data_IF_932408033511
#
_entry.id   IF_932408033511
#
_cell.length_a   1.000
_cell.length_b   1.000
_cell.length_c   1.000
_cell.angle_alpha   90.00
_cell.angle_beta   90.00
_cell.angle_gamma   90.00
#
_symmetry.space_group_name_H-M   'P 1'
#
loop_
_entity.id
_entity.type
_entity.pdbx_description
1 polymer ?
#
# COMPACT_ATOMS: atom_id res chain seq x y z
N UNK A 1 -10.44 11.62 2.41
CA UNK A 1 -10.28 12.50 3.27
C UNK A 1 -11.53 13.60 3.24
N UNK A 2 -12.18 12.91 3.78
CA UNK A 2 -13.31 13.85 4.18
C UNK A 2 -13.81 13.96 5.84
N UNK A 3 -13.49 13.09 6.77
CA UNK A 3 -13.91 13.47 7.95
C UNK A 3 -12.92 14.06 9.24
N UNK A 4 -11.36 13.45 9.28
CA UNK A 4 -10.78 14.73 10.66
C UNK A 4 -10.67 16.10 10.04
N UNK A 5 -10.82 16.20 9.36
CA UNK A 5 -10.80 17.74 9.10
C UNK A 5 -11.36 19.14 8.72
N UNK A 6 -12.75 17.85 8.88
CA UNK A 6 -14.24 18.77 8.77
C UNK A 6 -14.15 19.99 9.85
N UNK A 7 -14.04 21.21 9.61
CA UNK A 7 -14.37 22.86 10.23
C UNK A 7 -13.15 22.70 10.17
N UNK A 8 -11.67 22.21 9.95
CA UNK A 8 -10.68 22.87 10.40
C UNK A 8 -10.51 24.00 9.28
N UNK A 9 -10.13 24.96 9.16
CA UNK A 9 -9.81 25.62 7.87
C UNK A 9 -8.02 25.54 7.73
N UNK A 10 -7.88 25.30 6.50
CA UNK A 10 -6.74 24.84 5.62
C UNK A 10 -5.75 25.98 6.30
N UNK A 11 -5.53 27.19 6.42
CA UNK A 11 -4.52 28.02 7.00
C UNK A 11 -4.67 27.08 9.00
N UNK A 12 -5.41 27.02 9.36
CA UNK A 12 -5.53 26.36 11.19
C UNK A 12 -4.31 25.12 10.64
N UNK A 13 -4.76 24.16 9.92
CA UNK A 13 -4.16 22.85 9.84
C UNK A 13 -2.58 23.26 9.04
N UNK A 14 -2.24 23.95 7.78
CA UNK A 14 -0.53 24.22 7.97
C UNK A 14 -0.05 25.26 9.41
N UNK A 15 -0.30 25.85 9.85
CA UNK A 15 -0.53 26.49 11.52
C UNK A 15 -0.02 25.40 12.27
N UNK A 16 -1.19 24.24 12.59
CA UNK A 16 -0.63 23.41 13.14
C UNK A 16 0.80 22.33 12.79
N UNK A 17 0.68 21.55 11.36
CA UNK A 17 1.90 21.09 10.93
C UNK A 17 2.95 21.75 11.30
N UNK A 18 3.18 23.09 11.08
CA UNK A 18 4.35 24.06 10.91
C UNK A 18 4.85 24.12 12.51
N UNK A 19 3.81 24.05 13.82
CA UNK A 19 4.38 24.07 15.27
C UNK A 19 4.73 22.49 15.34
N UNK A 20 4.00 22.06 14.68
CA UNK A 20 3.92 20.02 15.63
C UNK A 20 5.67 19.97 14.76
N UNK A 21 5.95 20.57 13.39
CA UNK A 21 7.06 20.23 12.79
C UNK A 21 8.61 20.93 13.61
N UNK A 22 8.18 22.02 14.03
CA UNK A 22 9.05 23.21 15.18
C UNK A 22 9.39 22.67 16.35
N UNK A 23 8.40 21.41 16.75
CA UNK A 23 8.87 20.93 18.71
C UNK A 23 9.25 19.27 18.02
N UNK A 24 9.98 18.82 16.75
CA UNK A 24 10.77 18.36 16.17
C UNK A 24 12.16 18.07 16.98
N UNK A 25 13.31 17.28 17.46
CA UNK A 25 14.49 17.57 17.55
C UNK A 25 15.26 18.00 15.96
N UNK A 26 16.23 18.62 16.16
CA UNK A 26 16.51 19.02 14.57
C UNK A 26 16.76 18.16 13.60
N UNK A 27 17.43 16.82 14.06
CA UNK A 27 17.88 16.00 13.07
C UNK A 27 16.39 15.64 12.68
N UNK A 28 15.80 15.33 12.99
CA UNK A 28 14.09 15.09 12.30
C UNK A 28 13.79 16.01 11.92
N UNK A 29 13.83 17.58 12.05
CA UNK A 29 13.41 18.34 11.16
C UNK A 29 14.44 18.78 9.75
N UNK A 30 15.10 18.38 10.08
CA UNK A 30 16.41 18.37 9.02
C UNK A 30 15.73 16.89 8.00
N UNK A 31 15.77 16.24 8.43
CA UNK A 31 15.31 14.23 7.45
C UNK A 31 14.28 15.44 6.48
N UNK A 32 12.76 15.44 7.40
CA UNK A 32 11.36 15.93 7.31
C UNK A 32 11.99 17.24 5.89
N UNK A 33 12.87 18.57 6.09
CA UNK A 33 13.12 19.48 5.07
C UNK A 33 13.72 18.92 3.86
N UNK A 34 14.71 18.17 3.64
CA UNK A 34 15.34 17.19 2.82
C UNK A 34 14.32 15.97 1.80
N UNK A 35 12.59 15.68 2.23
CA UNK A 35 12.20 15.31 1.72
C UNK A 35 11.71 15.54 0.50
N UNK A 36 11.31 14.74 -0.55
CA UNK A 36 10.48 15.55 -2.23
C UNK A 36 9.39 16.24 -1.49
N UNK A 37 8.99 17.07 -2.10
CA UNK A 37 8.05 17.72 -1.93
C UNK A 37 7.32 18.24 -3.56
N UNK A 38 5.95 17.75 -3.87
CA UNK A 38 5.14 18.64 -5.42
C UNK A 38 5.35 19.71 -5.32
N UNK A 39 5.90 20.28 -6.12
CA UNK A 39 5.48 21.80 -6.42
C UNK A 39 4.01 22.06 -6.29
N UNK A 40 3.94 23.70 -5.78
CA UNK A 40 3.00 24.39 -5.82
C UNK A 40 1.69 23.73 -4.34
N UNK A 41 2.25 23.12 -3.59
CA UNK A 41 1.61 23.02 -2.28
C UNK A 41 2.74 23.62 -1.34
N UNK A 42 2.28 23.99 -0.13
CA UNK A 42 2.72 24.67 0.90
C UNK A 42 3.70 23.19 1.60
N UNK A 43 4.95 24.27 2.36
CA UNK A 43 6.58 23.23 2.15
C UNK A 43 6.39 21.92 2.59
N UNK A 44 5.48 22.18 3.88
CA UNK A 44 5.48 20.72 4.53
C UNK A 44 4.40 19.94 4.16
N UNK A 45 2.91 20.47 3.54
CA UNK A 45 2.36 19.54 2.91
C UNK A 45 2.52 19.01 1.67
N UNK A 46 2.97 19.52 0.95
CA UNK A 46 3.79 19.09 0.04
C UNK A 46 4.48 17.63 0.29
N UNK A 47 5.65 17.89 1.43
CA UNK A 47 6.40 16.72 2.20
C UNK A 47 5.24 15.57 2.70
N UNK A 48 4.64 15.73 3.52
CA UNK A 48 3.73 15.39 3.84
C UNK A 48 2.16 14.03 2.61
N UNK A 49 2.17 15.09 1.79
CA UNK A 49 1.36 14.24 0.97
C UNK A 49 2.42 12.91 0.08
N UNK A 50 3.33 13.52 -0.02
CA UNK A 50 4.69 12.93 -1.02
C UNK A 50 4.93 11.28 -0.29
N UNK A 51 5.39 11.76 0.54
CA UNK A 51 5.66 10.84 1.58
C UNK A 51 5.32 9.99 3.10
N UNK A 52 4.29 10.26 3.02
CA UNK A 52 3.11 9.83 4.02
C UNK A 52 2.50 8.56 3.99
N UNK A 53 2.93 7.55 5.06
CA UNK A 53 2.05 6.07 4.81
C UNK A 53 0.62 6.42 5.50
N UNK A 54 -0.19 5.23 5.31
CA UNK A 54 -1.27 5.26 6.02
C UNK A 54 -0.85 4.22 7.56
N UNK A 55 -1.37 4.08 8.43
CA UNK A 55 -1.36 4.04 10.14
C UNK A 55 -2.38 3.75 10.25
N UNK A 56 -2.69 2.00 11.04
CA UNK A 56 -3.57 1.62 11.64
C UNK A 56 -3.20 2.16 13.48
N UNK A 57 -3.96 3.09 13.74
CA UNK A 57 -3.97 3.37 14.80
C UNK A 57 -5.40 2.65 15.84
N UNK A 58 -5.31 1.82 16.69
CA UNK A 58 -6.20 1.87 17.52
C UNK A 58 -7.67 1.26 17.11
N UNK A 59 -7.80 0.65 15.41
CA UNK A 59 -8.69 -0.12 14.27
C UNK A 59 -8.48 1.06 13.66
N UNK A 60 -8.77 2.30 13.46
CA UNK A 60 -8.51 3.37 12.85
C UNK A 60 -7.64 3.44 11.62
N UNK A 61 -7.92 3.81 10.65
CA UNK A 61 -7.36 3.67 9.29
C UNK A 61 -7.48 4.87 8.17
N UNK A 62 -7.84 5.74 8.91
CA UNK A 62 -8.00 7.46 8.63
C UNK A 62 -6.37 7.92 8.93
N UNK A 63 -5.32 7.77 9.69
CA UNK A 63 -4.24 8.23 9.99
C UNK A 63 -2.93 8.06 9.27
N UNK A 64 -1.99 9.30 9.08
CA UNK A 64 -1.25 8.83 7.91
C UNK A 64 0.26 9.32 9.33
N UNK A 65 1.39 8.49 8.75
CA UNK A 65 2.59 8.55 9.65
C UNK A 65 3.64 9.05 8.46
N UNK A 66 4.44 9.63 8.79
CA UNK A 66 6.31 9.82 8.26
C UNK A 66 7.30 9.45 8.78
N UNK A 67 7.39 8.40 8.13
CA UNK A 67 8.69 7.87 7.86
C UNK A 67 10.16 7.88 7.24
N UNK A 68 10.45 8.56 7.27
CA UNK A 68 11.78 8.94 6.41
C UNK A 68 12.56 8.44 5.87
N UNK A 69 13.08 7.49 6.65
CA UNK A 69 14.22 5.84 5.84
C UNK A 69 12.98 5.31 5.07
N UNK A 70 11.59 5.04 5.49
CA UNK A 70 10.75 4.39 4.36
C UNK A 70 10.55 5.06 3.21
N UNK A 71 10.23 6.43 3.43
CA UNK A 71 9.71 7.09 1.96
C UNK A 71 11.11 7.36 1.11
N UNK A 72 11.93 6.66 1.39
CA UNK A 72 13.14 6.79 0.60
C UNK A 72 13.07 5.36 -0.47
N UNK A 73 12.42 4.26 -0.23
CA UNK A 73 12.03 3.16 -1.09
C UNK A 73 11.41 3.45 -2.02
N UNK A 74 11.90 3.41 -3.61
CA UNK A 74 11.42 3.63 -4.56
C UNK A 74 10.48 2.84 -5.57
N UNK A 75 9.12 3.37 -5.79
CA UNK A 75 8.19 2.33 -6.76
C UNK A 75 9.03 1.34 -7.80
N UNK A 76 8.50 0.16 -7.60
CA UNK A 76 8.75 -0.86 -8.98
C UNK A 76 7.06 -1.84 -8.86
N UNK A 77 6.65 -1.95 -10.31
CA UNK A 77 5.77 -2.41 -10.21
C UNK A 77 5.64 -4.04 -10.05
N UNK A 78 6.74 -4.73 -9.64
CA UNK A 78 7.34 -6.00 -9.41
C UNK A 78 8.19 -5.71 -8.47
N UNK A 79 7.68 -5.29 -6.87
CA UNK A 79 8.31 -4.65 -6.12
C UNK A 79 9.78 -5.49 -5.30
N UNK A 80 10.16 -5.58 -4.29
CA UNK A 80 11.18 -6.30 -3.44
C UNK A 80 10.97 -6.23 -2.17
N UNK A 81 10.05 -5.71 -1.75
CA UNK A 81 9.78 -5.49 -0.33
C UNK A 81 7.91 -4.99 -0.45
N UNK A 82 7.22 -5.25 1.28
CA UNK A 82 6.48 -4.58 1.04
C UNK A 82 6.37 -4.16 2.38
N UNK A 83 5.49 -2.64 2.40
CA UNK A 83 5.61 -2.17 3.96
C UNK A 83 4.66 -2.61 4.96
N UNK A 84 4.58 -2.84 6.62
CA UNK A 84 3.79 -3.03 7.32
C UNK A 84 3.94 -2.25 8.71
N UNK A 85 2.83 -1.44 8.76
CA UNK A 85 2.83 -0.73 9.99
C UNK A 85 2.61 -1.92 11.30
N UNK A 86 3.28 -1.61 12.39
CA UNK A 86 3.46 -2.50 13.43
C UNK A 86 2.37 -1.27 14.83
N UNK A 87 1.33 -1.53 15.13
CA UNK A 87 0.57 -0.81 16.03
C UNK A 87 1.45 -1.03 17.16
N UNK A 88 1.91 -2.09 17.10
CA UNK A 88 2.62 -2.13 18.51
C UNK A 88 3.91 -1.76 19.07
N UNK A 89 5.17 -1.33 18.08
CA UNK A 89 6.02 -0.74 18.09
C UNK A 89 5.73 0.59 17.27
N UNK A 90 5.21 1.17 16.97
CA UNK A 90 4.83 2.52 16.23
C UNK A 90 5.81 2.43 15.30
N UNK A 91 6.02 1.41 14.23
CA UNK A 91 7.17 1.44 13.47
C UNK A 91 6.49 0.97 12.17
N UNK A 92 6.83 1.61 11.03
CA UNK A 92 6.93 1.46 9.56
C UNK A 92 8.19 0.05 9.19
N UNK A 93 7.54 -1.13 8.82
CA UNK A 93 8.68 -2.22 8.82
C UNK A 93 9.06 -2.22 6.66
N UNK A 94 9.54 -2.28 6.65
CA UNK A 94 9.51 -2.86 5.15
C UNK A 94 10.34 -4.36 5.32
N UNK A 95 9.67 -4.95 4.65
CA UNK A 95 9.74 -6.77 4.29
C UNK A 95 10.02 -7.23 3.31
N UNK A 96 11.31 -7.86 2.78
CA UNK A 96 11.60 -8.92 1.58
C UNK A 96 10.44 -9.79 1.37
N UNK A 97 10.30 -9.60 0.71
CA UNK A 97 9.19 -11.03 0.79
C UNK A 97 10.34 -11.65 -1.07
N UNK A 98 10.84 -11.72 -1.19
CA UNK A 98 12.44 -12.51 -2.20
C UNK A 98 13.53 -12.39 -1.17
N UNK A 99 14.55 -12.93 -2.20
CA UNK A 99 15.97 -12.67 -2.28
C UNK A 99 16.17 -11.57 -2.71
N UNK A 100 16.71 -10.74 -2.15
CA UNK A 100 17.45 -9.54 -2.93
C UNK A 100 19.16 -9.23 -2.59
N UNK A 101 19.84 -9.50 -4.26
CA UNK A 101 21.23 -9.40 -3.85
C UNK A 101 22.03 -8.03 -3.95
N UNK A 102 23.18 -8.11 -3.56
CA UNK A 102 23.65 -7.38 -3.21
C UNK A 102 24.05 -6.33 -4.04
N UNK A 103 23.75 -4.86 -3.97
CA UNK A 103 23.94 -3.94 -5.23
C UNK A 103 22.04 -3.74 -5.86
N UNK A 104 21.43 -4.70 -5.54
CA UNK A 104 19.98 -4.68 -5.86
C UNK A 104 19.44 -3.29 -5.31
N UNK A 105 18.78 -2.80 -5.76
CA UNK A 105 17.61 -1.35 -5.28
C UNK A 105 16.36 -2.33 -4.63
N UNK A 106 16.33 -1.52 -3.06
CA UNK A 106 14.48 -2.17 -2.54
C UNK A 106 14.12 -1.23 -3.02
N UNK A 107 12.76 -1.77 -3.32
CA UNK A 107 11.63 -1.37 -4.09
C UNK A 107 10.09 -1.99 -3.23
N UNK A 108 9.30 -0.78 -3.87
CA UNK A 108 7.93 -1.49 -3.16
C UNK A 108 6.96 -0.66 -4.06
N UNK A 109 5.65 -1.27 -3.89
CA UNK A 109 4.69 -1.03 -4.65
C UNK A 109 3.45 0.35 -4.10
N UNK A 110 3.80 1.27 -4.77
CA UNK A 110 2.34 2.49 -4.44
C UNK A 110 1.44 2.13 -4.66
N UNK A 111 1.20 1.27 -5.81
CA UNK A 111 0.08 1.06 -6.70
C UNK A 111 -0.98 -0.41 -5.74
N UNK A 112 -2.18 -0.37 -5.87
CA UNK A 112 -2.47 -1.31 -5.70
C UNK A 112 -2.32 -2.68 -7.39
N UNK A 113 -2.25 -3.73 -6.65
CA UNK A 113 -2.11 -4.94 -7.09
C UNK A 113 -2.79 -5.20 -8.76
N UNK A 114 -4.08 -4.87 -8.13
CA UNK A 114 -4.99 -5.37 -9.54
C UNK A 114 -5.56 -4.24 -10.64
N UNK A 115 -4.19 -2.98 -11.31
CA UNK A 115 -4.16 -1.99 -11.63
C UNK A 115 -3.79 -2.36 -12.93
N UNK A 116 -4.34 -1.85 -13.87
CA UNK A 116 -3.48 -2.17 -15.33
C UNK A 116 -2.40 -0.71 -15.23
N UNK A 117 -1.61 -1.09 -16.57
CA UNK A 117 -0.13 -0.27 -16.61
C UNK A 117 -0.94 0.73 -16.81
N UNK A 118 -2.07 1.29 -18.04
CA UNK A 118 -2.46 2.89 -17.61
C UNK A 118 -2.97 4.06 -16.55
N UNK A 119 -3.85 2.80 -15.80
CA UNK A 119 -3.82 3.46 -14.55
C UNK A 119 -2.55 3.43 -13.55
N UNK A 120 -1.56 2.25 -13.52
CA UNK A 120 -0.90 2.31 -12.63
C UNK A 120 0.12 3.61 -12.94
N UNK A 121 0.73 4.26 -13.91
CA UNK A 121 1.39 5.21 -14.65
C UNK A 121 0.29 6.54 -14.20
N UNK A 122 -1.04 6.64 -14.23
CA UNK A 122 -1.46 8.17 -13.73
C UNK A 122 -1.55 7.57 -12.73
N UNK A 123 -1.91 7.05 -11.75
CA UNK A 123 -1.66 7.19 -10.95
C UNK A 123 -0.16 7.66 -9.96
N UNK A 124 1.14 6.99 -10.37
CA UNK A 124 2.25 7.23 -10.11
C UNK A 124 2.97 8.91 -10.59
N UNK A 125 2.43 9.06 -11.40
CA UNK A 125 2.58 10.73 -11.62
C UNK A 125 2.11 11.70 -10.82
N UNK A 126 1.10 11.04 -9.53
CA UNK A 126 1.03 12.10 -8.40
C UNK A 126 2.33 12.70 -7.53
N UNK A 127 3.52 11.70 -8.19
CA UNK A 127 5.13 11.77 -7.25
C UNK A 127 5.86 12.44 -8.38
N UNK A 128 5.74 13.14 -9.55
CA UNK A 128 5.97 13.61 -10.27
C UNK A 128 7.24 12.59 -10.98
N UNK A 129 6.90 11.55 -11.48
CA UNK A 129 7.55 10.79 -12.48
C UNK A 129 6.55 9.61 -13.39
N UNK A 130 7.04 8.91 -14.44
CA UNK A 130 6.48 7.92 -15.22
C UNK A 130 7.47 6.56 -14.72
N UNK A 131 7.07 5.35 -14.37
CA UNK A 131 7.72 4.24 -13.98
C UNK A 131 8.12 3.67 -15.18
N UNK A 132 9.38 3.43 -14.75
CA UNK A 132 10.45 2.74 -16.04
C UNK A 132 10.56 1.26 -15.22
N UNK A 133 9.90 0.77 -14.49
CA UNK A 133 10.46 -0.45 -14.46
C UNK A 133 10.05 -1.93 -15.71
N UNK A 134 10.92 -2.95 -15.42
CA UNK A 134 11.01 -3.70 -16.14
C UNK A 134 9.76 -4.25 -17.11
N UNK A 135 8.79 -4.20 -16.30
CA UNK A 135 7.07 -4.82 -16.53
C UNK A 135 6.61 -3.82 -17.43
N UNK A 136 6.87 -2.38 -16.90
CA UNK A 136 6.01 -0.93 -17.77
C UNK A 136 7.32 -0.65 -18.80
N UNK A 137 8.65 -1.04 -18.93
CA UNK A 137 9.46 -0.91 -20.34
C UNK A 137 8.73 -1.58 -21.21
N UNK A 138 8.59 -3.15 -21.07
CA UNK A 138 8.33 -3.92 -22.09
C UNK A 138 7.13 -4.13 -22.19
N UNK A 139 6.20 -4.05 -23.43
CA UNK A 139 5.19 -3.93 -23.93
C UNK A 139 4.34 -5.26 -23.88
N UNK A 140 5.29 -6.13 -24.37
CA UNK A 140 5.19 -7.68 -24.34
C UNK A 140 4.83 -8.31 -22.68
N UNK A 141 5.60 -7.66 -21.64
CA UNK A 141 5.48 -8.26 -20.41
C UNK A 141 3.95 -7.06 -19.81
N UNK A 142 4.38 -5.85 -20.29
CA UNK A 142 3.07 -5.22 -19.77
C UNK A 142 1.71 -5.52 -20.45
N UNK A 143 1.27 -6.18 -21.58
CA UNK A 143 0.23 -6.73 -21.60
C UNK A 143 -0.24 -7.74 -21.60
N UNK A 144 0.55 -8.75 -20.66
CA UNK A 144 0.41 -10.26 -20.25
C UNK A 144 0.29 -9.77 -18.64
N UNK A 145 0.57 -8.80 -18.02
CA UNK A 145 0.52 -7.99 -16.67
C UNK A 145 -0.97 -7.91 -16.61
N UNK A 146 -1.21 -6.82 -17.20
CA UNK A 146 -2.38 -6.25 -17.85
C UNK A 146 -3.77 -7.06 -17.69
N UNK A 147 -3.32 -8.28 -18.14
CA UNK A 147 -4.73 -9.35 -18.98
C UNK A 147 -4.61 -9.79 -17.03
N UNK A 148 -3.38 -10.46 -16.70
CA UNK A 148 -3.82 -11.33 -14.97
C UNK A 148 -3.98 -10.08 -13.94
N UNK A 149 -3.99 -8.78 -13.99
CA UNK A 149 -4.06 -7.60 -13.00
C UNK A 149 -5.62 -7.59 -13.27
N UNK A 150 -6.21 -7.57 -14.35
CA UNK A 150 -7.83 -7.43 -14.97
C UNK A 150 -8.00 -8.40 -14.29
N UNK A 151 -7.80 -9.69 -13.93
CA UNK A 151 -8.41 -11.08 -13.68
C UNK A 151 -8.58 -10.84 -12.00
N UNK A 152 -7.59 -11.06 -11.75
CA UNK A 152 -7.19 -10.15 -10.11
C UNK A 152 -8.32 -9.35 -9.76
N UNK A 153 -8.04 -8.00 -10.55
CA UNK A 153 -10.00 -7.25 -9.92
C UNK A 153 -10.99 -7.72 -10.01
N UNK A 154 -11.12 -8.82 -11.43
CA UNK A 154 -12.62 -9.68 -11.63
C UNK A 154 -12.68 -10.62 -10.17
N UNK A 155 -11.82 -11.54 -9.51
CA UNK A 155 -11.48 -11.92 -8.52
C UNK A 155 -12.12 -11.46 -7.63
N UNK A 156 -11.53 -10.08 -7.28
CA UNK A 156 -11.92 -9.51 -5.59
C UNK A 156 -13.35 -8.96 -5.53
N UNK A 157 -13.89 -8.49 -7.30
CA UNK A 157 -15.29 -8.48 -7.11
C UNK A 157 -16.11 -9.57 -6.76
N UNK A 158 -16.04 -10.88 -7.84
CA UNK A 158 -16.50 -11.92 -7.50
C UNK A 158 -16.30 -12.26 -5.46
N UNK A 159 -15.57 -12.15 -5.13
CA UNK A 159 -15.12 -12.87 -3.83
C UNK A 159 -15.89 -11.56 -2.58
N UNK A 160 -16.10 -10.45 -3.38
CA UNK A 160 -17.12 -9.66 -2.25
C UNK A 160 -18.33 -9.63 -2.66
N UNK A 161 -18.64 -10.27 -3.82
CA UNK A 161 -20.13 -10.79 -4.37
C UNK A 161 -21.18 -11.24 -3.51
N UNK A 162 -22.49 -11.54 -3.65
CA UNK A 162 -23.30 -12.57 -3.34
C UNK A 162 -22.95 -14.64 -3.08
N UNK A 163 -22.43 -14.67 -4.14
CA UNK A 163 -21.81 -15.86 -4.67
C UNK A 163 -21.18 -16.15 -3.51
N UNK A 164 -20.23 -15.64 -3.18
CA UNK A 164 -18.80 -15.45 -2.02
C UNK A 164 -19.62 -16.68 -0.93
N UNK A 165 -20.39 -16.44 -0.80
CA UNK A 165 -21.15 -17.45 0.51
C UNK A 165 -20.98 -19.18 0.14
N UNK A 166 -20.45 -19.11 -1.10
CA UNK A 166 -19.87 -20.87 -1.13
C UNK A 166 -18.88 -21.01 -0.75
N UNK A 167 -18.27 -22.06 0.02
CA UNK A 167 -17.37 -22.20 0.32
C UNK A 167 -16.45 -22.93 -1.06
N UNK A 168 -17.12 -23.57 -1.78
CA UNK A 168 -16.24 -23.91 -3.12
C UNK A 168 -15.88 -22.75 -4.28
N UNK A 169 -16.69 -21.60 -4.01
CA UNK A 169 -16.69 -20.63 -5.02
C UNK A 169 -15.13 -20.00 -4.21
N UNK A 170 -15.34 -19.82 -2.80
CA UNK A 170 -13.84 -18.65 -2.46
C UNK A 170 -12.85 -19.54 -2.37
N UNK A 171 -12.80 -20.88 -2.26
CA UNK A 171 -11.77 -22.00 -2.80
C UNK A 171 -11.18 -21.98 -3.95
N UNK A 172 -11.89 -21.80 -5.38
CA UNK A 172 -11.36 -22.03 -6.27
C UNK A 172 -10.86 -20.13 -6.59
N UNK A 173 -11.75 -19.37 -6.22
CA UNK A 173 -10.79 -17.86 -6.32
C UNK A 173 -9.55 -17.97 -5.67
N UNK A 174 -9.60 -18.18 -3.94
CA UNK A 174 -8.16 -17.88 -3.89
C UNK A 174 -7.03 -18.70 -4.45
N UNK A 175 -7.41 -19.83 -4.67
CA UNK A 175 -6.13 -20.61 -5.84
C UNK A 175 -6.21 -20.05 -6.60
N UNK A 176 -6.56 -19.58 -7.72
CA UNK A 176 -6.88 -18.54 -9.07
C UNK A 176 -5.63 -17.22 -8.28
N UNK A 177 -6.11 -16.79 -7.78
CA UNK A 177 -5.52 -15.13 -6.92
C UNK A 177 -4.47 -15.38 -6.45
N UNK A 178 -4.21 -16.56 -6.12
CA UNK A 178 -2.58 -17.04 -5.35
C UNK A 178 -1.56 -17.65 -6.78
N UNK A 179 -2.21 -18.19 -8.21
CA UNK A 179 -1.73 -18.22 -9.13
C UNK A 179 -0.78 -17.13 -9.89
N UNK A 180 -2.41 -15.81 -9.75
CA UNK A 180 -2.34 -14.60 -10.48
C UNK A 180 -1.14 -14.02 -9.92
N UNK A 181 -1.22 -13.64 -8.68
CA UNK A 181 -0.10 -13.12 -7.85
C UNK A 181 1.22 -13.82 -7.79
N UNK A 182 1.97 -14.77 -7.84
CA UNK A 182 2.92 -15.23 -8.38
C UNK A 182 3.44 -14.77 -9.57
N UNK A 183 2.96 -15.22 -10.53
CA UNK A 183 3.21 -15.13 -11.91
C UNK A 183 3.49 -13.42 -12.16
N UNK A 184 2.30 -12.55 -11.26
CA UNK A 184 3.08 -11.27 -10.95
C UNK A 184 4.17 -10.27 -10.33
N UNK A 185 4.65 -11.65 -9.36
CA UNK A 185 6.00 -11.22 -8.44
C UNK A 185 5.14 -9.83 -7.43
N UNK A 186 3.90 -10.19 -7.14
CA UNK A 186 2.89 -9.89 -5.98
C UNK A 186 2.60 -10.34 -4.70
N UNK A 187 3.55 -11.13 -4.31
CA UNK A 187 3.32 -11.41 -2.76
C UNK A 187 3.19 -10.55 -1.87
N UNK A 188 4.41 -9.80 -2.09
CA UNK A 188 4.60 -8.52 -1.14
C UNK A 188 3.06 -7.68 -0.77
N UNK A 189 2.37 -7.94 -2.05
CA UNK A 189 1.05 -7.00 -1.45
C UNK A 189 -0.11 -8.01 -1.79
N UNK A 190 -0.14 -9.45 -1.90
CA UNK A 190 -0.93 -10.49 -1.52
C UNK A 190 -1.76 -10.42 0.00
N UNK A 191 -0.42 -10.00 0.42
CA UNK A 191 -1.25 -9.63 2.43
C UNK A 191 -2.37 -8.90 2.51
N UNK A 192 -2.48 -7.73 1.59
CA UNK A 192 -3.47 -6.91 1.53
C UNK A 192 -5.21 -7.28 0.93
N UNK A 193 -4.87 -8.42 -0.05
CA UNK A 193 -6.26 -8.80 -0.88
C UNK A 193 -6.77 -10.38 -0.62
N UNK A 194 -5.17 -11.14 0.09
CA UNK A 194 -5.74 -12.71 0.21
C UNK A 194 -5.73 -12.91 1.18
N UNK A 195 -6.44 -12.92 2.15
CA UNK A 195 -6.75 -13.73 3.28
C UNK A 195 -6.23 -15.48 3.13
N UNK A 196 -5.27 -15.75 3.07
CA UNK A 196 -4.81 -17.01 2.45
C UNK A 196 -3.78 -17.45 2.32
N UNK A 197 -2.85 -16.96 2.05
CA UNK A 197 -1.44 -17.03 0.78
C UNK A 197 -0.44 -17.36 2.01
N UNK A 198 -0.34 -18.71 2.16
CA UNK A 198 0.36 -19.31 3.08
C UNK A 198 2.19 -19.10 2.63
N UNK A 199 2.38 -17.80 3.07
CA UNK A 199 4.08 -17.63 2.09
C UNK A 199 4.95 -17.95 3.98
N UNK A 200 5.71 -18.32 4.34
CA UNK A 200 6.74 -18.70 5.56
C UNK A 200 6.79 -17.45 6.23
N UNK A 201 7.31 -16.37 5.18
CA UNK A 201 7.59 -14.98 5.82
C UNK A 201 6.15 -14.04 6.13
N UNK A 202 5.47 -14.62 5.77
CA UNK A 202 3.89 -13.69 5.87
C UNK A 202 2.62 -14.55 7.38
N UNK A 203 3.46 -15.37 7.41
CA UNK A 203 2.92 -16.01 8.66
C UNK A 203 3.09 -15.59 9.97
N UNK A 204 3.58 -14.97 9.82
CA UNK A 204 3.61 -13.54 11.16
C UNK A 204 2.93 -12.61 11.57
N UNK A 205 2.43 -12.85 10.61
CA UNK A 205 1.58 -10.99 9.94
C UNK A 205 0.35 -11.03 9.52
N UNK A 206 -0.77 -12.82 10.48
CA UNK A 206 -1.60 -13.13 9.64
C UNK A 206 -2.94 -12.32 10.83
N UNK A 207 -3.67 -11.47 10.31
CA UNK A 207 -4.50 -10.93 10.59
C UNK A 207 -6.15 -10.70 9.48
N UNK A 208 -6.98 -11.77 9.82
CA UNK A 208 -8.31 -11.49 9.49
C UNK A 208 -8.81 -11.15 8.05
N UNK A 209 -9.52 -12.17 7.41
CA UNK A 209 -10.61 -13.24 7.78
C UNK A 209 -11.18 -13.35 9.37
N UNK A 210 -11.33 -11.80 9.64
CA UNK A 210 -12.28 -11.12 11.01
C UNK A 210 -13.52 -10.34 9.92
N UNK A 211 -13.00 -10.02 8.81
CA UNK A 211 -14.53 -9.46 8.27
C UNK A 211 -15.37 -11.02 8.12
N UNK A 212 -15.09 -12.22 8.18
CA UNK A 212 -15.78 -13.24 7.53
C UNK A 212 -16.22 -13.73 9.09
N UNK A 213 -15.50 -13.14 10.04
CA UNK A 213 -15.95 -13.29 11.68
C UNK A 213 -17.14 -12.23 11.83
N UNK A 214 -16.95 -11.15 11.68
CA UNK A 214 -18.31 -10.11 11.50
C UNK A 214 -19.54 -10.13 11.02
N UNK A 215 -19.45 -11.46 9.36
CA UNK A 215 -21.12 -11.40 9.06
C UNK A 215 -21.69 -13.18 10.21
N UNK A 216 -21.01 -13.34 10.63
CA UNK A 216 -21.26 -14.89 11.57
C UNK A 216 -21.97 -13.79 12.96
N UNK A 217 -21.14 -12.85 13.37
CA UNK A 217 -21.60 -12.19 14.86
C UNK A 217 -22.81 -11.47 15.03
N UNK A 218 -23.41 -11.02 14.01
CA UNK A 218 -24.72 -10.20 14.15
C UNK A 218 -26.30 -10.86 13.52
N UNK A 219 -25.75 -12.05 14.40
CA UNK A 219 -27.19 -13.35 14.59
C UNK A 219 -27.43 -13.76 16.04
N UNK A 220 -27.39 -12.73 17.36
CA UNK A 220 -27.56 -12.62 18.35
C UNK A 220 -27.93 -11.62 18.85
N UNK A 221 -28.70 -10.38 18.40
CA UNK A 221 -29.56 -9.96 19.32
C UNK A 221 -30.57 -9.38 18.58
#
# INVERSE_FOLDING_TARGET
MHDAAEGIRTKQLTSMSRKSVGRLPDTQKKRVSEMASMPGLDFLWGRFDTNAFGVDLAGNYDHRGLFPEIARINHDCRPSCYTRYSSRLLTMEAIAYRDIKQGEELSIAYTPLNLQTEDRQDIIQRWGFNCTCQLCSDPALSASSDRNRQRIAGIITEANGPQSREREVLARLSEEMKELVEAEELESLAGTYVSGVDHPRVEKARSVIGKLKASIKGRKE
#
